data_IF_651718126745
#
_entry.id   IF_651718126745
#
_cell.length_a   1.000
_cell.length_b   1.000
_cell.length_c   1.000
_cell.angle_alpha   90.00
_cell.angle_beta   90.00
_cell.angle_gamma   90.00
#
_symmetry.space_group_name_H-M   'P 1'
#
loop_
_entity.id
_entity.type
_entity.pdbx_description
1 polymer ?
#
# COMPACT_ATOMS: atom_id res chain seq x y z
N UNK A 1 -11.69 7.01 -0.69
CA UNK A 1 -11.69 6.94 -2.55
C UNK A 1 -12.70 7.40 -2.90
N UNK A 2 -12.41 8.16 -4.30
CA UNK A 2 -13.29 8.60 -4.89
C UNK A 2 -13.87 7.63 -6.42
N UNK A 3 -14.85 7.33 -6.43
CA UNK A 3 -15.38 6.60 -7.90
C UNK A 3 -15.22 7.43 -8.59
N UNK A 4 -14.88 7.49 -10.45
CA UNK A 4 -15.01 8.33 -11.03
C UNK A 4 -16.77 8.04 -11.61
N UNK A 5 -17.20 8.87 -11.91
CA UNK A 5 -18.79 9.53 -11.77
C UNK A 5 -18.90 8.41 -13.50
N UNK A 6 -18.08 7.83 -14.31
CA UNK A 6 -19.00 7.49 -15.39
C UNK A 6 -18.12 5.85 -15.68
N UNK A 7 -17.89 5.73 -14.08
CA UNK A 7 -17.93 4.14 -13.72
C UNK A 7 -18.92 3.47 -12.68
N UNK A 8 -19.71 4.71 -12.32
CA UNK A 8 -20.36 4.33 -11.00
C UNK A 8 -21.14 3.03 -10.79
N UNK A 9 -21.66 3.11 -12.46
CA UNK A 9 -22.88 1.69 -12.70
C UNK A 9 -22.10 0.60 -12.92
N UNK A 10 -20.94 0.47 -12.64
CA UNK A 10 -20.13 -0.73 -12.44
C UNK A 10 -20.53 -1.42 -10.92
N UNK A 11 -20.47 -0.20 -10.51
CA UNK A 11 -20.32 -0.99 -8.48
C UNK A 11 -22.00 -0.88 -8.25
N UNK A 12 -22.34 -1.79 -7.45
CA UNK A 12 -23.41 -1.84 -6.75
C UNK A 12 -24.05 -0.87 -5.81
N UNK A 13 -24.67 -0.77 -5.26
CA UNK A 13 -25.16 1.18 -4.30
C UNK A 13 -24.46 0.86 -2.84
N UNK A 14 -24.68 -0.37 -2.54
CA UNK A 14 -23.44 -0.58 -1.20
C UNK A 14 -22.23 -0.64 -1.35
N UNK A 15 -21.58 -0.36 -2.60
CA UNK A 15 -20.38 -0.61 -2.71
C UNK A 15 -19.55 0.12 -1.72
N UNK A 16 -19.59 1.44 -1.00
CA UNK A 16 -19.02 1.88 0.40
C UNK A 16 -18.79 1.06 1.18
N UNK A 17 -19.58 0.46 1.63
CA UNK A 17 -20.01 -0.84 2.52
C UNK A 17 -19.05 -2.23 2.37
N UNK A 18 -19.25 -2.39 1.17
CA UNK A 18 -18.37 -3.73 0.57
C UNK A 18 -17.05 -3.53 0.57
N UNK A 19 -16.74 -2.02 0.24
CA UNK A 19 -15.28 -1.94 -0.33
C UNK A 19 -14.72 -2.09 1.56
N UNK A 20 -15.38 -1.40 2.65
CA UNK A 20 -14.92 -1.10 3.75
C UNK A 20 -14.96 -2.44 4.42
N UNK A 21 -15.51 -3.56 4.07
CA UNK A 21 -15.28 -5.30 4.56
C UNK A 21 -14.56 -5.68 4.07
N UNK A 22 -14.28 -5.63 2.56
CA UNK A 22 -13.02 -5.79 1.93
C UNK A 22 -11.47 -5.37 2.87
N UNK A 23 -11.38 -3.83 2.33
CA UNK A 23 -10.18 -3.44 3.14
C UNK A 23 -9.72 -3.26 4.23
N UNK A 24 -11.11 -3.11 5.34
CA UNK A 24 -10.74 -3.39 6.83
C UNK A 24 -11.10 -4.53 7.94
N UNK A 25 -12.11 -5.60 7.15
CA UNK A 25 -12.46 -6.95 7.28
C UNK A 25 -11.42 -8.18 6.97
N UNK A 26 -11.67 -8.63 5.58
CA UNK A 26 -10.92 -9.36 5.01
C UNK A 26 -9.59 -8.92 5.08
N UNK A 27 -9.21 -7.74 4.68
CA UNK A 27 -7.19 -7.46 4.07
C UNK A 27 -7.03 -6.78 5.58
N UNK A 28 -7.52 -6.89 6.55
CA UNK A 28 -6.74 -6.24 8.21
C UNK A 28 -6.57 -4.38 7.78
N UNK A 29 -6.88 -4.11 6.88
CA UNK A 29 -6.46 -2.75 6.61
C UNK A 29 -5.02 -2.79 6.11
N UNK A 30 -4.79 -3.70 5.44
CA UNK A 30 -3.43 -3.95 3.86
C UNK A 30 -3.82 -4.53 3.16
N UNK A 31 -2.97 -4.35 2.15
CA UNK A 31 -2.59 -4.70 0.84
C UNK A 31 -2.63 -5.97 0.99
N UNK A 32 -3.35 -7.02 0.79
CA UNK A 32 -3.07 -8.62 -0.13
C UNK A 32 -2.00 -8.96 -0.61
N UNK A 33 -1.38 -8.62 -1.53
CA UNK A 33 -0.39 -8.62 -2.50
C UNK A 33 0.66 -8.31 -1.97
N UNK A 34 1.29 -7.02 -1.59
CA UNK A 34 2.15 -6.14 -0.82
C UNK A 34 2.19 -5.79 0.58
N UNK A 35 1.34 -5.80 1.31
CA UNK A 35 1.38 -6.14 2.42
C UNK A 35 1.46 -4.38 3.35
N UNK A 36 1.28 -3.14 2.33
CA UNK A 36 1.28 -1.80 2.35
C UNK A 36 0.22 -1.35 3.24
N UNK A 37 0.50 -1.13 4.38
CA UNK A 37 -0.79 -0.43 5.51
C UNK A 37 -1.69 0.84 4.73
N UNK A 38 -3.07 0.62 4.69
CA UNK A 38 -4.10 1.13 4.10
C UNK A 38 -4.03 2.91 4.77
N UNK A 39 -3.53 3.46 3.81
CA UNK A 39 -3.77 4.79 4.15
C UNK A 39 -2.87 5.68 5.01
N UNK A 40 -1.66 4.71 5.24
CA UNK A 40 -0.56 5.46 6.37
C UNK A 40 0.74 5.89 5.52
N UNK A 41 1.73 6.75 5.79
CA UNK A 41 2.42 7.02 5.10
C UNK A 41 3.95 6.09 5.41
N UNK A 42 3.99 5.92 4.40
CA UNK A 42 5.69 4.46 4.30
C UNK A 42 6.44 5.68 3.92
N UNK A 43 8.08 4.94 4.14
CA UNK A 43 9.36 5.36 3.41
C UNK A 43 9.13 4.74 1.90
N UNK A 44 9.32 5.28 1.35
CA UNK A 44 9.70 4.33 -0.55
C UNK A 44 10.63 5.48 -0.78
N UNK A 45 11.65 4.62 -1.24
CA UNK A 45 12.78 4.53 -1.97
C UNK A 45 12.12 5.05 -3.42
N UNK A 46 12.96 5.56 -4.27
CA UNK A 46 13.22 5.82 -5.67
C UNK A 46 13.21 4.69 -6.63
N UNK A 47 13.27 3.26 -6.12
CA UNK A 47 13.00 2.14 -7.10
C UNK A 47 12.42 1.38 -6.27
N UNK A 48 11.32 1.75 -5.79
CA UNK A 48 10.28 1.50 -5.74
C UNK A 48 9.93 0.57 -4.06
N UNK A 49 10.81 0.28 -3.35
CA UNK A 49 11.37 -0.48 -2.15
C UNK A 49 10.80 0.63 -0.89
N UNK A 50 10.10 -0.48 0.12
CA UNK A 50 9.83 0.50 1.27
C UNK A 50 10.39 -0.36 2.49
N UNK A 51 10.38 0.87 3.44
CA UNK A 51 10.47 0.53 4.78
C UNK A 51 9.03 -0.03 5.16
N UNK A 52 8.83 -1.47 6.26
CA UNK A 52 7.72 -2.42 6.69
C UNK A 52 8.05 -1.40 8.52
N UNK A 53 7.78 -0.51 8.84
CA UNK A 53 7.98 -0.26 10.23
C UNK A 53 7.95 -1.22 11.13
N UNK A 54 6.39 -2.13 10.98
CA UNK A 54 5.93 -3.52 12.23
C UNK A 54 7.25 -4.43 11.84
N UNK A 55 7.52 -4.54 10.77
CA UNK A 55 8.95 -6.18 10.44
C UNK A 55 10.04 -5.45 10.42
N UNK A 56 10.26 -4.09 10.88
CA UNK A 56 11.46 -3.44 10.70
C UNK A 56 12.90 -4.19 9.34
N UNK A 57 12.04 -4.13 8.25
CA UNK A 57 12.37 -4.60 7.35
C UNK A 57 12.63 -3.85 5.80
N UNK A 58 13.04 -3.79 4.82
CA UNK A 58 13.01 -3.56 3.88
C UNK A 58 11.90 -4.08 2.85
N UNK A 59 10.53 -3.80 1.82
CA UNK A 59 10.03 -4.57 1.67
C UNK A 59 10.38 -3.85 -0.31
N UNK A 60 10.13 -4.84 -1.28
CA UNK A 60 9.97 -5.05 -2.90
C UNK A 60 8.16 -4.03 -2.91
N UNK A 61 8.10 -3.72 -4.33
CA UNK A 61 6.66 -3.41 -4.51
C UNK A 61 5.24 -4.43 -4.27
N UNK A 62 6.08 -6.11 -4.80
CA UNK A 62 5.31 -7.05 -4.30
C UNK A 62 5.20 -7.52 -2.65
N UNK A 63 5.89 -7.24 -1.98
CA UNK A 63 6.18 -7.33 -0.57
C UNK A 63 6.78 -8.00 -0.07
N UNK A 64 7.79 -8.51 -1.01
CA UNK A 64 9.39 -9.68 -0.61
C UNK A 64 9.90 -8.95 0.38
N UNK A 65 10.87 -9.33 1.27
CA UNK A 65 12.11 -9.14 1.81
C UNK A 65 13.17 -8.29 0.71
N UNK A 66 13.69 -7.07 0.82
CA UNK A 66 14.68 -6.43 -0.07
C UNK A 66 15.63 -6.05 0.55
N UNK A 67 16.69 -5.85 0.34
CA UNK A 67 18.02 -5.71 0.99
C UNK A 67 18.07 -3.80 1.28
N UNK A 68 18.92 -3.88 2.44
CA UNK A 68 18.98 -2.64 2.62
C UNK A 68 19.29 -1.77 1.79
N UNK A 69 19.14 -0.29 1.61
CA UNK A 69 19.72 0.67 0.74
C UNK A 69 20.97 1.21 0.91
N UNK A 70 21.73 1.41 0.17
CA UNK A 70 22.77 1.96 0.10
C UNK A 70 22.73 3.44 0.79
N UNK A 71 23.90 4.43 0.65
CA UNK A 71 23.70 5.59 1.01
C UNK A 71 23.02 6.64 -0.06
N UNK A 72 23.15 6.16 -1.40
CA UNK A 72 22.53 6.57 -2.42
C UNK A 72 20.96 6.62 -2.95
N UNK A 73 20.32 5.36 -2.21
CA UNK A 73 19.19 4.97 -2.42
C UNK A 73 18.14 5.68 -1.23
N UNK A 74 18.88 6.23 0.04
CA UNK A 74 18.53 6.87 1.20
C UNK A 74 18.66 7.93 0.69
N UNK A 75 19.36 8.69 -0.16
CA UNK A 75 19.11 10.42 -0.49
C UNK A 75 18.12 10.60 -1.51
N UNK A 76 17.88 9.68 -1.90
CA UNK A 76 16.47 9.12 -3.05
C UNK A 76 15.52 9.32 -2.75
N UNK A 77 14.99 9.31 -1.16
CA UNK A 77 14.16 8.87 -1.06
C UNK A 77 12.99 10.01 -1.34
N UNK A 78 11.46 9.66 -1.71
CA UNK A 78 10.48 10.70 -1.42
C UNK A 78 9.71 10.58 0.14
N UNK A 79 9.31 11.76 -0.15
CA UNK A 79 8.55 12.11 1.67
C UNK A 79 7.18 11.75 1.72
#
# INVERSE_FOLDING_TARGET
>A
MPIKPELRWLYPIDWRELSRLIRFGRAGGRCEQCGRPHATTIRQLADGRWFDEERRCWRDDSGKPADWPDVVDYAGMSG
#
